data_IF_975335983855
#
_entry.id   IF_975335983855
#
_cell.length_a   1.000
_cell.length_b   1.000
_cell.length_c   1.000
_cell.angle_alpha   90.00
_cell.angle_beta   90.00
_cell.angle_gamma   90.00
#
_symmetry.space_group_name_H-M   'P 1'
#
loop_
_entity.id
_entity.type
_entity.pdbx_description
1 polymer ?
#
# COMPACT_ATOMS: atom_id res chain seq x y z
N UNK A 1 11.87 0.30 -21.99
CA UNK A 1 10.76 0.23 -22.03
C UNK A 1 10.20 1.76 -22.74
N UNK A 2 9.75 2.05 -24.02
CA UNK A 2 9.91 2.55 -25.12
C UNK A 2 7.93 4.01 -24.73
N UNK A 3 8.12 4.52 -23.66
CA UNK A 3 7.19 5.42 -23.65
C UNK A 3 7.29 6.73 -24.71
N UNK A 4 6.81 7.02 -25.70
CA UNK A 4 6.44 7.35 -26.48
C UNK A 4 6.04 9.36 -26.46
N UNK A 5 5.75 8.89 -25.26
CA UNK A 5 5.18 10.45 -24.73
C UNK A 5 5.85 11.24 -24.30
N UNK A 6 6.72 13.20 -24.83
CA UNK A 6 7.03 13.56 -24.48
C UNK A 6 7.05 14.16 -23.28
N UNK A 7 5.95 14.51 -22.63
CA UNK A 7 5.88 15.35 -21.28
C UNK A 7 6.06 14.01 -20.44
N UNK A 8 5.76 12.65 -20.51
CA UNK A 8 5.86 11.58 -19.34
C UNK A 8 6.94 11.69 -18.64
N UNK A 9 6.72 11.49 -17.34
CA UNK A 9 7.34 11.64 -15.96
C UNK A 9 7.31 10.39 -15.13
N UNK A 10 8.27 9.99 -14.00
CA UNK A 10 8.12 8.69 -13.11
C UNK A 10 7.67 9.42 -11.98
N UNK A 11 6.90 9.44 -11.86
CA UNK A 11 6.13 10.12 -10.02
C UNK A 11 6.37 9.11 -9.21
N UNK A 12 7.34 9.38 -7.73
CA UNK A 12 7.65 8.81 -7.01
C UNK A 12 8.29 9.57 -6.12
N UNK A 13 8.44 8.95 -5.19
CA UNK A 13 9.43 9.63 -3.67
C UNK A 13 11.00 9.52 -4.01
N UNK A 14 12.12 10.45 -3.03
CA UNK A 14 13.04 10.74 -3.46
C UNK A 14 13.66 9.39 -2.63
N UNK A 15 13.14 8.76 -2.02
CA UNK A 15 14.16 7.46 -1.73
C UNK A 15 13.64 6.23 -2.87
N UNK A 16 12.92 6.10 -3.17
CA UNK A 16 12.38 5.46 -4.86
C UNK A 16 13.44 5.53 -6.00
N UNK A 17 13.70 6.94 -6.18
CA UNK A 17 14.53 7.63 -7.42
C UNK A 17 15.76 7.02 -7.03
N UNK A 18 16.25 6.73 -5.95
CA UNK A 18 17.59 6.20 -5.73
C UNK A 18 17.99 5.10 -6.26
N UNK A 19 17.10 4.22 -6.23
CA UNK A 19 16.81 3.36 -6.45
C UNK A 19 16.64 3.14 -8.19
N UNK A 20 15.48 3.59 -8.57
CA UNK A 20 14.81 3.45 -10.48
C UNK A 20 16.18 4.37 -10.79
N UNK A 21 16.82 5.58 -10.62
CA UNK A 21 17.82 5.91 -11.56
C UNK A 21 18.86 4.89 -12.48
N UNK A 22 19.26 3.97 -11.51
CA UNK A 22 19.89 2.47 -12.18
C UNK A 22 19.34 1.37 -13.24
N UNK A 23 18.04 2.09 -13.48
CA UNK A 23 17.17 1.37 -14.78
C UNK A 23 17.66 1.09 -16.20
N UNK A 24 17.83 2.92 -15.70
CA UNK A 24 18.37 3.06 -17.43
C UNK A 24 17.27 4.04 -17.82
N UNK A 25 16.12 4.40 -17.26
CA UNK A 25 14.96 5.28 -17.36
C UNK A 25 15.41 6.13 -17.97
N UNK A 26 14.93 6.73 -19.13
CA UNK A 26 15.02 8.23 -20.11
C UNK A 26 14.02 8.93 -19.31
N UNK A 27 13.21 8.42 -18.82
CA UNK A 27 12.06 9.11 -17.78
C UNK A 27 12.66 10.64 -17.11
N UNK A 28 11.98 11.58 -17.25
CA UNK A 28 12.97 12.26 -15.78
C UNK A 28 11.91 11.80 -14.76
N UNK A 29 12.32 12.68 -13.52
CA UNK A 29 11.25 12.29 -12.54
C UNK A 29 10.86 13.60 -11.70
N UNK A 30 9.41 13.31 -11.27
CA UNK A 30 8.57 13.75 -10.69
C UNK A 30 8.69 13.50 -8.59
N UNK A 31 8.98 14.68 -8.48
CA UNK A 31 9.08 14.07 -6.60
C UNK A 31 7.71 14.27 -5.82
N UNK A 32 7.15 13.16 -5.25
CA UNK A 32 6.31 13.72 -5.11
C UNK A 32 6.16 14.74 -3.25
N UNK A 33 7.61 14.59 -3.00
CA UNK A 33 7.61 15.38 -1.60
C UNK A 33 8.26 16.53 -1.79
N UNK A 34 8.68 16.48 -3.04
CA UNK A 34 8.79 18.23 -3.48
C UNK A 34 7.86 19.22 -3.96
N UNK A 35 6.49 18.31 -4.58
CA UNK A 35 5.63 18.67 -4.77
C UNK A 35 4.37 18.53 -3.99
N UNK A 36 4.54 19.22 -2.66
CA UNK A 36 3.28 19.42 -1.53
C UNK A 36 2.19 17.90 -2.02
N UNK A 37 2.85 17.14 -2.00
CA UNK A 37 2.02 15.49 -2.20
C UNK A 37 0.84 15.65 -2.67
N UNK A 38 0.95 16.34 -3.81
CA UNK A 38 -0.49 16.18 -4.82
C UNK A 38 0.78 16.47 -6.06
N UNK A 39 -0.77 16.17 -7.11
CA UNK A 39 -0.29 16.62 -8.95
C UNK A 39 -1.47 16.56 -9.55
N UNK A 40 -1.29 17.50 -10.30
CA UNK A 40 -2.48 18.11 -11.21
C UNK A 40 -2.54 17.39 -12.36
N UNK A 41 -3.42 16.90 -12.90
CA UNK A 41 -3.68 16.74 -14.29
C UNK A 41 -4.74 17.52 -15.06
N UNK A 42 -4.96 17.30 -16.38
CA UNK A 42 -5.84 17.91 -17.00
C UNK A 42 -7.50 18.01 -16.56
N UNK A 43 -8.50 16.87 -15.90
CA UNK A 43 -9.25 16.18 -15.47
C UNK A 43 -9.14 15.51 -13.85
N UNK A 44 -8.20 15.79 -13.34
CA UNK A 44 -7.95 14.81 -12.07
C UNK A 44 -7.11 15.82 -11.42
N UNK A 45 -7.50 15.57 -10.08
CA UNK A 45 -5.95 15.84 -8.88
C UNK A 45 -5.63 14.28 -8.14
N UNK A 46 -4.59 14.26 -7.69
CA UNK A 46 -4.02 13.39 -7.26
C UNK A 46 -3.70 13.75 -5.81
N UNK A 47 -3.60 13.29 -5.17
CA UNK A 47 -2.97 13.51 -3.91
C UNK A 47 -2.50 12.08 -3.17
N UNK A 48 -1.09 12.59 -2.98
CA UNK A 48 -0.27 11.42 -2.30
C UNK A 48 -0.44 11.10 -0.95
N UNK A 49 -0.66 10.08 -0.21
CA UNK A 49 -0.23 9.73 1.13
C UNK A 49 1.27 8.79 1.42
N UNK A 50 1.83 9.68 2.39
CA UNK A 50 3.22 9.34 2.79
C UNK A 50 3.01 7.68 3.74
N UNK A 51 3.24 6.56 3.25
CA UNK A 51 3.17 5.32 3.98
C UNK A 51 4.83 4.50 4.12
N UNK A 52 5.65 5.21 4.93
CA UNK A 52 6.98 5.08 5.21
C UNK A 52 6.86 4.15 5.98
N UNK A 53 7.78 2.66 5.37
CA UNK A 53 8.23 1.20 5.32
C UNK A 53 7.38 0.89 5.95
N UNK A 54 6.05 0.64 4.92
CA UNK A 54 4.93 -0.36 5.06
C UNK A 54 4.64 -0.69 3.26
N UNK A 55 6.21 -1.85 2.73
CA UNK A 55 6.84 -1.88 3.15
C UNK A 55 8.44 -1.28 3.21
N UNK A 56 8.18 -0.45 1.96
CA UNK A 56 9.19 0.30 1.72
C UNK A 56 9.47 2.01 2.08
N UNK A 57 10.84 2.27 2.15
CA UNK A 57 10.95 3.50 3.72
C UNK A 57 10.43 4.85 2.65
N UNK A 58 10.20 4.76 1.07
CA UNK A 58 9.76 4.97 0.19
C UNK A 58 8.59 5.21 -0.56
N UNK A 59 7.57 4.49 0.48
CA UNK A 59 5.97 3.98 -0.19
C UNK A 59 5.13 4.90 0.03
N UNK A 60 4.09 5.20 -0.61
CA UNK A 60 2.64 5.80 -0.64
C UNK A 60 1.79 5.56 -1.26
N UNK A 61 0.87 5.66 -1.04
CA UNK A 61 -0.90 5.82 -1.56
C UNK A 61 -1.00 6.75 -2.33
N UNK A 62 -2.03 6.93 -3.55
CA UNK A 62 -2.53 7.62 -4.44
C UNK A 62 -4.06 7.70 -3.93
N UNK A 63 -4.47 8.85 -3.69
CA UNK A 63 -6.03 9.03 -4.11
C UNK A 63 -6.62 9.93 -4.90
N UNK A 64 -7.12 9.57 -5.91
CA UNK A 64 -7.72 10.52 -7.01
C UNK A 64 -9.16 11.08 -6.60
N UNK A 65 -8.89 12.13 -6.38
CA UNK A 65 -9.77 13.23 -5.81
C UNK A 65 -11.33 13.14 -6.30
N UNK A 66 -11.08 12.71 -7.67
CA UNK A 66 -12.40 12.63 -8.58
C UNK A 66 -13.07 11.50 -8.66
N UNK A 67 -12.46 10.58 -8.62
CA UNK A 67 -13.59 8.93 -8.39
C UNK A 67 -13.27 8.56 -6.95
N UNK A 68 -12.85 8.86 -5.66
CA UNK A 68 -12.87 8.47 -4.57
C UNK A 68 -11.72 7.15 -4.16
N UNK A 69 -11.15 7.17 -5.35
CA UNK A 69 -10.23 5.83 -5.46
C UNK A 69 -9.08 5.97 -4.61
N UNK A 70 -8.73 4.88 -3.81
CA UNK A 70 -7.69 4.66 -3.31
C UNK A 70 -6.65 3.89 -4.00
N UNK A 71 -6.04 3.77 -4.51
CA UNK A 71 -4.74 3.60 -5.01
C UNK A 71 -3.60 2.99 -3.71
N UNK A 72 -3.65 1.80 -3.25
CA UNK A 72 -3.42 1.80 -1.85
C UNK A 72 -1.76 1.16 -1.87
N UNK A 73 -1.26 0.43 -2.88
CA UNK A 73 0.04 -0.22 -3.38
C UNK A 73 0.15 -1.37 -2.60
N UNK A 74 0.83 -1.63 -1.50
CA UNK A 74 0.65 -3.17 -1.29
C UNK A 74 -0.09 -3.20 -0.06
N UNK A 75 -0.16 -1.81 0.55
CA UNK A 75 -1.61 -1.82 1.45
C UNK A 75 -2.85 -2.26 0.95
N UNK A 76 -3.60 -2.87 2.21
CA UNK A 76 -4.65 -3.97 1.96
C UNK A 76 -4.24 -4.66 0.59
N UNK A 77 -3.21 -5.27 0.22
CA UNK A 77 -3.64 -6.65 -0.48
C UNK A 77 -3.67 -7.59 0.32
N UNK A 78 -4.26 -8.39 -0.57
CA UNK A 78 -4.67 -10.09 -0.32
C UNK A 78 -4.15 -11.13 -0.99
N UNK A 79 -3.79 -12.19 -0.50
CA UNK A 79 -3.12 -13.37 -0.92
C UNK A 79 -4.33 -14.35 -0.78
N UNK A 80 -4.66 -14.97 -1.99
CA UNK A 80 -5.94 -15.61 -2.45
C UNK A 80 -5.63 -17.09 -2.90
N UNK A 81 -6.43 -17.85 -2.58
CA UNK A 81 -6.03 -18.95 -3.40
C UNK A 81 -6.69 -19.04 -5.06
N UNK A 82 -8.05 -18.35 -4.84
CA UNK A 82 -8.85 -18.18 -6.13
C UNK A 82 -9.25 -16.73 -5.91
N UNK A 83 -8.88 -16.28 -7.29
CA UNK A 83 -8.56 -15.20 -7.97
C UNK A 83 -10.45 -14.57 -8.03
N UNK A 84 -10.42 -13.32 -7.40
CA UNK A 84 -11.46 -12.70 -7.25
C UNK A 84 -11.51 -10.69 -8.21
N UNK A 85 -11.67 -10.13 -8.88
CA UNK A 85 -11.95 -8.97 -9.15
C UNK A 85 -11.95 -8.08 -7.98
N UNK A 86 -12.98 -8.48 -7.15
CA UNK A 86 -13.22 -7.58 -6.31
C UNK A 86 -13.67 -8.01 -4.87
N UNK A 87 -13.19 -7.69 -3.74
CA UNK A 87 -13.14 -8.30 -2.19
C UNK A 87 -15.24 -8.44 -2.30
N UNK A 88 -15.35 -9.54 -1.96
CA UNK A 88 -16.97 -10.19 -1.58
C UNK A 88 -17.66 -9.93 -0.65
N UNK A 89 -16.97 -9.72 0.69
CA UNK A 89 -17.29 -9.92 1.76
C UNK A 89 -16.03 -9.78 2.62
N UNK A 90 -16.42 -9.31 4.26
CA UNK A 90 -15.61 -8.84 4.87
C UNK A 90 -14.32 -10.60 5.54
N UNK A 91 -14.87 -11.48 4.79
CA UNK A 91 -13.52 -12.78 5.16
C UNK A 91 -12.54 -12.20 4.24
N UNK A 92 -12.31 -11.24 3.14
CA UNK A 92 -11.52 -10.48 2.75
C UNK A 92 -10.03 -10.46 3.48
N UNK A 93 -10.37 -9.66 4.52
CA UNK A 93 -9.49 -9.83 5.93
C UNK A 93 -8.39 -10.51 6.17
N UNK A 94 -9.03 -11.51 5.81
CA UNK A 94 -8.36 -13.03 5.70
C UNK A 94 -7.02 -13.22 5.01
N UNK A 95 -7.05 -12.88 3.66
CA UNK A 95 -6.21 -12.89 3.04
C UNK A 95 -5.25 -11.48 3.10
N UNK A 96 -5.71 -10.82 3.58
CA UNK A 96 -4.65 -9.28 3.99
C UNK A 96 -3.82 -9.55 5.18
N UNK A 97 -4.38 -10.82 6.30
CA UNK A 97 -3.30 -11.08 7.33
C UNK A 97 -1.93 -11.58 7.16
N UNK A 98 -1.98 -12.32 6.05
CA UNK A 98 -0.38 -12.93 6.28
C UNK A 98 1.01 -11.74 5.35
N UNK A 99 0.28 -10.95 4.23
CA UNK A 99 1.19 -10.11 3.92
C UNK A 99 1.55 -9.48 5.04
N UNK A 100 0.45 -8.24 5.28
CA UNK A 100 1.27 -7.79 6.60
C UNK A 100 1.67 -8.21 7.66
N UNK A 101 1.18 -9.54 8.20
CA UNK A 101 2.24 -9.76 9.43
C UNK A 101 3.78 -10.05 8.43
N UNK A 102 4.09 -10.50 7.87
CA UNK A 102 5.12 -10.64 6.84
C UNK A 102 6.10 -9.60 6.46
N UNK A 103 5.93 -8.91 5.92
CA UNK A 103 6.40 -7.81 5.18
C UNK A 103 6.33 -6.23 6.18
N UNK A 104 4.96 -6.10 6.93
CA UNK A 104 5.20 -4.74 7.40
C UNK A 104 5.77 -4.80 9.10
N UNK A 105 7.07 -3.95 9.31
CA UNK A 105 7.79 -4.25 10.14
C UNK A 105 7.66 -3.87 11.39
N UNK A 106 6.41 -3.21 11.84
CA UNK A 106 5.57 -2.73 13.46
C UNK A 106 4.26 -2.97 12.92
N UNK A 107 3.47 -2.97 14.44
CA UNK A 107 2.58 -2.42 14.06
C UNK A 107 2.05 -0.95 14.32
N UNK A 108 2.99 0.09 14.71
CA UNK A 108 3.40 1.39 14.75
C UNK A 108 2.82 1.87 13.39
N UNK A 109 3.95 0.72 12.77
CA UNK A 109 4.07 1.54 11.61
C UNK A 109 2.68 1.54 10.41
N UNK A 110 2.37 0.21 10.45
CA UNK A 110 0.71 -0.34 10.30
C UNK A 110 0.00 0.74 10.78
N UNK A 111 -0.44 0.69 11.76
CA UNK A 111 -1.42 1.78 12.01
C UNK A 111 -1.34 3.30 11.80
N UNK A 112 0.10 3.77 11.99
CA UNK A 112 0.43 4.92 11.17
C UNK A 112 -0.11 4.97 9.95
N UNK A 113 0.38 4.38 8.97
CA UNK A 113 0.13 3.96 7.52
C UNK A 113 -1.84 4.12 7.44
N UNK A 114 -2.54 2.74 7.98
CA UNK A 114 -3.81 3.20 7.76
C UNK A 114 -4.47 4.28 8.36
N UNK A 115 -4.01 4.75 9.69
CA UNK A 115 -4.37 6.27 10.42
C UNK A 115 -4.49 7.33 9.19
N UNK A 116 -3.35 7.35 8.66
CA UNK A 116 -3.06 8.09 7.09
C UNK A 116 -4.07 8.05 6.53
N UNK A 117 -4.51 6.90 5.49
CA UNK A 117 -5.31 6.49 4.84
C UNK A 117 -6.43 6.74 4.96
N UNK A 118 -6.85 6.69 6.84
CA UNK A 118 -8.72 6.61 6.75
C UNK A 118 -8.61 7.98 6.86
N UNK A 119 -8.07 8.97 7.18
CA UNK A 119 -8.16 10.65 6.73
C UNK A 119 -8.65 10.63 5.32
N UNK A 120 -8.97 9.94 4.23
CA UNK A 120 -9.81 10.65 2.82
C UNK A 120 -10.78 10.39 2.76
N UNK A 121 -11.58 10.57 2.15
CA UNK A 121 -13.24 10.57 1.34
C UNK A 121 -13.06 9.11 0.18
N UNK A 122 -13.00 8.13 1.55
CA UNK A 122 -12.26 7.05 0.30
C UNK A 122 -13.86 6.19 -0.10
N UNK A 123 -14.04 6.11 -1.44
CA UNK A 123 -14.98 5.28 -2.15
C UNK A 123 -14.62 3.90 -2.38
N UNK A 124 -13.62 3.60 -2.84
CA UNK A 124 -12.89 2.09 -2.85
C UNK A 124 -11.46 2.24 -2.60
N UNK A 125 -10.80 0.94 -2.39
CA UNK A 125 -9.56 1.00 -2.10
C UNK A 125 -9.01 0.00 -3.64
N UNK A 126 -7.94 0.01 -3.91
CA UNK A 126 -7.42 -0.62 -5.52
C UNK A 126 -6.23 -0.83 -4.80
N UNK A 127 -5.68 -2.25 -4.30
CA UNK A 127 -4.64 -2.40 -3.81
C UNK A 127 -3.63 -2.90 -5.34
N UNK A 128 -2.34 -2.76 -5.08
CA UNK A 128 -1.59 -3.15 -6.15
C UNK A 128 -2.09 -5.20 -6.45
N UNK A 129 -2.40 -5.97 -5.61
CA UNK A 129 -2.56 -6.90 -5.65
C UNK A 129 -3.69 -7.62 -4.54
N UNK A 130 -4.12 -8.98 -4.88
CA UNK A 130 -5.28 -9.48 -4.42
C UNK A 130 -6.69 -8.45 -4.99
N UNK A 131 -7.52 -8.17 -4.17
CA UNK A 131 -9.18 -7.64 -4.68
C UNK A 131 -9.13 -6.30 -4.21
N UNK A 132 -10.19 -5.51 -5.57
CA UNK A 132 -10.39 -4.06 -4.87
C UNK A 132 -11.58 -4.22 -3.95
N UNK A 133 -11.34 -3.41 -3.28
CA UNK A 133 -12.42 -3.63 -1.90
C UNK A 133 -13.53 -2.40 -2.62
N UNK A 134 -14.72 -2.43 -2.35
CA UNK A 134 -15.82 -1.92 -2.81
C UNK A 134 -16.02 -0.89 -1.19
N UNK A 135 -16.58 0.00 -1.36
CA UNK A 135 -17.41 0.98 -0.72
C UNK A 135 -17.90 0.62 0.59
N UNK A 136 -18.88 -0.62 0.72
CA UNK A 136 -19.52 -1.49 1.66
C UNK A 136 -18.32 -2.00 2.74
N UNK A 137 -17.49 -2.25 2.28
CA UNK A 137 -16.34 -3.18 2.81
C UNK A 137 -15.19 -2.03 2.94
N UNK A 138 -15.02 -0.98 3.16
CA UNK A 138 -13.84 -0.11 2.83
C UNK A 138 -13.75 0.34 4.60
N UNK A 139 -14.56 0.53 5.45
CA UNK A 139 -14.84 0.46 6.87
C UNK A 139 -14.67 -0.91 7.60
N UNK A 140 -14.80 -1.88 7.02
CA UNK A 140 -14.51 -2.60 7.91
C UNK A 140 -13.04 -3.45 7.35
N UNK A 141 -12.36 -2.80 6.41
CA UNK A 141 -11.37 -3.47 6.06
C UNK A 141 -9.78 -2.13 6.56
N UNK A 142 -10.28 -0.96 6.54
CA UNK A 142 -9.58 -0.16 7.64
C UNK A 142 -9.66 -0.39 9.09
N UNK A 143 -10.62 -0.93 9.87
CA UNK A 143 -10.56 -1.10 11.08
C UNK A 143 -9.79 -2.58 11.41
N UNK A 144 -10.56 -3.71 10.43
CA UNK A 144 -9.34 -5.11 10.71
C UNK A 144 -8.08 -5.00 10.00
N UNK A 145 -7.85 -3.64 9.33
CA UNK A 145 -6.19 -4.35 8.94
C UNK A 145 -5.13 -2.95 9.78
N UNK A 146 -5.93 -2.54 10.91
CA UNK A 146 -5.39 -1.60 11.54
C UNK A 146 -4.72 -2.34 12.85
N UNK A 147 -5.94 -3.40 13.46
CA UNK A 147 -5.54 -4.19 14.37
C UNK A 147 -4.82 -4.92 14.48
N UNK A 148 -4.44 -5.42 12.85
CA UNK A 148 -3.70 -6.99 12.40
C UNK A 148 -2.28 -6.67 13.60
N UNK A 149 -1.46 -7.51 14.36
CA UNK A 149 -0.53 -8.08 14.77
C UNK A 149 0.19 -8.43 13.35
N UNK A 150 1.67 -7.29 13.54
CA UNK A 150 2.66 -7.29 12.23
C UNK A 150 3.91 -7.29 12.90
N UNK A 151 5.49 -7.74 12.25
CA UNK A 151 6.58 -7.41 12.53
C UNK A 151 7.31 -8.17 13.20
N UNK A 152 8.75 -7.78 13.41
CA UNK A 152 9.50 -8.61 13.96
C UNK A 152 8.82 -9.41 15.70
N UNK A 153 7.95 -8.54 16.47
CA UNK A 153 7.69 -9.89 17.73
C UNK A 153 7.25 -10.98 17.19
N UNK A 154 5.87 -10.83 16.10
CA UNK A 154 5.69 -12.57 15.45
C UNK A 154 6.31 -13.24 15.32
N UNK A 155 7.63 -12.61 14.84
CA UNK A 155 8.64 -13.76 13.75
C UNK A 155 9.50 -14.22 15.62
N UNK A 156 9.78 -13.62 16.53
CA UNK A 156 10.55 -14.18 17.61
C UNK A 156 9.53 -14.83 18.12
N UNK A 157 8.00 -14.86 18.38
CA UNK A 157 7.35 -16.16 19.45
C UNK A 157 7.52 -17.16 18.22
N UNK A 158 7.53 -16.65 17.28
CA UNK A 158 7.41 -18.71 16.01
C UNK A 158 8.93 -19.50 16.59
N UNK A 159 9.65 -18.43 16.38
CA UNK A 159 10.87 -19.03 16.41
C UNK A 159 11.15 -19.52 17.43
N UNK A 160 10.45 -19.10 18.87
CA UNK A 160 10.59 -19.54 20.07
C UNK A 160 10.11 -20.96 20.76
N UNK A 161 9.31 -21.40 19.29
CA UNK A 161 8.32 -22.49 19.19
C UNK A 161 9.44 -23.88 19.14
N UNK A 162 10.67 -23.48 18.43
CA UNK A 162 11.33 -24.90 17.30
C UNK A 162 11.87 -25.89 18.73
N UNK A 163 11.39 -25.59 20.35
CA UNK A 163 12.57 -26.06 20.75
C UNK A 163 11.66 -26.53 21.80
N UNK A 164 10.41 -27.23 21.81
CA UNK A 164 9.29 -27.71 22.77
C UNK A 164 8.61 -28.86 22.20
N UNK A 165 8.92 -29.45 21.38
CA UNK A 165 8.17 -30.67 20.61
C UNK A 165 9.02 -31.87 20.82
N UNK A 166 10.49 -31.31 21.44
CA UNK A 166 11.65 -33.03 21.38
C UNK A 166 11.61 -33.16 22.96
N UNK A 167 11.38 -33.50 23.56
CA UNK A 167 11.09 -34.23 24.97
C UNK A 167 10.61 -35.63 25.12
#
# INVERSE_FOLDING_TARGET
MMVSRTDAVVVTHWRTQMLLKHYGLRLPFWLIDSNQWELQLDDRKLKFCFTPYAHFPGAFTTFDTESGIMFSSDLFGGLMDEFSLYAKDESYLEAMKPFHQHYIPSNEILRHAIDQIAAYPIEMIAPQHGSIIPIELVSAMINGLREVECGLYLMLKDSSNFGKERG
#
